data_IF_085744132679
#
_entry.id   IF_085744132679
#
_cell.length_a   1.000
_cell.length_b   1.000
_cell.length_c   1.000
_cell.angle_alpha   90.00
_cell.angle_beta   90.00
_cell.angle_gamma   90.00
#
_symmetry.space_group_name_H-M   'P 1'
#
loop_
_entity.id
_entity.type
_entity.pdbx_description
1 polymer ?
#
# COMPACT_ATOMS: atom_id res chain seq x y z
N UNK A 1 9.62 -4.13 -21.82
CA UNK A 1 9.76 -3.66 -20.86
C UNK A 1 8.01 -4.10 -20.61
N UNK A 2 8.21 -5.34 -19.62
CA UNK A 2 6.32 -6.10 -19.82
C UNK A 2 5.43 -4.44 -19.44
N UNK A 3 4.17 -4.62 -19.89
CA UNK A 3 3.37 -3.78 -19.55
C UNK A 3 3.13 -3.99 -18.12
N UNK A 4 2.98 -2.55 -17.67
CA UNK A 4 2.54 -2.95 -16.05
C UNK A 4 0.96 -3.11 -16.20
N UNK A 5 0.50 -2.43 -17.18
CA UNK A 5 -1.70 -2.87 -17.02
C UNK A 5 -1.12 -4.17 -17.81
N UNK A 6 -2.73 -5.11 -17.29
CA UNK A 6 -2.85 -6.26 -18.68
C UNK A 6 -3.47 -5.98 -19.77
N UNK A 7 -2.29 -4.95 -20.34
CA UNK A 7 -3.06 -4.92 -21.98
C UNK A 7 -3.19 -5.80 -23.13
N UNK A 8 -2.79 -7.21 -22.67
CA UNK A 8 -2.90 -8.09 -23.89
C UNK A 8 -3.85 -8.54 -24.33
N UNK A 9 -5.19 -8.41 -23.46
CA UNK A 9 -6.20 -8.28 -24.07
C UNK A 9 -6.94 -7.20 -24.88
N UNK A 10 -7.77 -6.94 -26.11
CA UNK A 10 -8.11 -5.90 -26.67
C UNK A 10 -9.32 -5.91 -25.15
N UNK A 11 -9.79 -4.58 -25.17
CA UNK A 11 -10.75 -3.92 -24.43
C UNK A 11 -11.75 -2.89 -24.78
N UNK A 12 -12.74 -2.52 -24.45
CA UNK A 12 -13.42 -1.14 -24.80
C UNK A 12 -12.69 0.31 -24.54
N UNK A 13 -11.77 0.34 -23.26
CA UNK A 13 -11.46 1.68 -22.76
C UNK A 13 -10.45 1.03 -22.26
N UNK A 14 -9.41 2.25 -22.63
CA UNK A 14 -7.85 2.27 -22.54
C UNK A 14 -7.78 2.24 -20.64
N UNK A 15 -6.41 0.74 -20.56
CA UNK A 15 -6.46 1.13 -18.93
C UNK A 15 -5.76 2.11 -18.33
N UNK A 16 -4.36 3.01 -19.14
CA UNK A 16 -4.33 3.77 -18.79
C UNK A 16 -5.32 5.33 -18.12
N UNK A 17 -6.25 5.42 -19.10
CA UNK A 17 -7.49 6.17 -18.54
C UNK A 17 -8.25 6.04 -17.18
N UNK A 18 -8.16 4.95 -17.14
CA UNK A 18 -8.99 4.24 -15.90
C UNK A 18 -8.37 4.57 -14.58
N UNK A 19 -7.03 4.18 -14.90
CA UNK A 19 -6.49 4.78 -14.03
C UNK A 19 -5.97 5.84 -13.13
N UNK A 20 -5.96 6.95 -14.52
CA UNK A 20 -6.18 8.02 -13.81
C UNK A 20 -7.65 8.92 -13.06
N UNK A 21 -8.25 8.01 -13.92
CA UNK A 21 -10.00 8.30 -13.79
C UNK A 21 -9.94 7.97 -12.25
N UNK A 22 -9.28 6.59 -11.55
CA UNK A 22 -9.43 6.41 -10.22
C UNK A 22 -8.13 7.13 -9.44
N UNK A 23 -7.35 8.01 -9.75
CA UNK A 23 -6.03 8.91 -9.22
C UNK A 23 -7.29 10.29 -9.06
N UNK A 24 -8.08 10.55 -9.78
CA UNK A 24 -8.95 11.77 -10.14
C UNK A 24 -9.29 11.58 -9.06
N UNK A 25 -10.52 10.49 -8.85
CA UNK A 25 -11.12 10.21 -7.55
C UNK A 25 -10.60 10.42 -6.27
N UNK A 26 -9.38 9.45 -5.79
CA UNK A 26 -8.20 9.55 -5.04
C UNK A 26 -7.74 11.24 -4.47
N UNK A 27 -7.88 12.12 -5.60
CA UNK A 27 -7.04 13.45 -5.35
C UNK A 27 -8.19 14.53 -5.34
N UNK A 28 -9.09 14.40 -5.55
CA UNK A 28 -10.67 14.85 -5.41
C UNK A 28 -11.68 14.67 -4.58
N UNK A 29 -11.62 13.42 -3.90
CA UNK A 29 -12.50 12.99 -3.14
C UNK A 29 -13.73 12.82 -3.17
N UNK A 30 -13.61 12.99 -4.76
CA UNK A 30 -14.91 12.98 -4.98
C UNK A 30 -16.31 12.17 -5.16
N UNK A 31 -17.17 11.62 -4.51
CA UNK A 31 -17.82 10.40 -4.43
C UNK A 31 -17.97 10.04 -5.79
N UNK A 32 -17.95 8.15 -6.16
CA UNK A 32 -18.15 7.87 -7.08
C UNK A 32 -18.88 8.27 -8.26
N UNK A 33 -20.24 7.81 -7.53
CA UNK A 33 -21.39 8.86 -8.71
C UNK A 33 -21.42 10.31 -9.52
N UNK A 34 -20.41 10.61 -8.98
CA UNK A 34 -20.12 12.38 -9.26
C UNK A 34 -19.02 12.42 -10.30
N UNK A 35 -18.36 11.03 -10.44
CA UNK A 35 -17.24 11.07 -11.55
C UNK A 35 -17.87 11.85 -12.78
N UNK A 36 -17.03 12.79 -13.08
CA UNK A 36 -17.38 13.89 -14.57
C UNK A 36 -17.60 12.82 -15.56
N UNK A 37 -18.54 13.63 -16.55
CA UNK A 37 -19.17 12.87 -17.91
C UNK A 37 -18.17 12.87 -18.81
N UNK A 38 -16.69 13.23 -18.64
CA UNK A 38 -15.57 13.10 -19.35
C UNK A 38 -14.92 11.48 -19.17
N UNK A 39 -15.18 11.39 -17.99
CA UNK A 39 -14.10 10.00 -17.65
C UNK A 39 -16.03 8.38 -18.19
N UNK A 40 -15.11 7.49 -18.30
CA UNK A 40 -16.05 6.26 -18.49
C UNK A 40 -16.83 5.84 -17.46
N UNK A 41 -17.66 5.73 -17.67
CA UNK A 41 -19.32 5.71 -16.37
C UNK A 41 -18.94 4.57 -14.87
N UNK A 42 -19.38 5.63 -13.77
CA UNK A 42 -18.38 4.88 -12.57
C UNK A 42 -18.30 4.01 -12.57
N UNK A 43 -19.54 2.88 -12.89
CA UNK A 43 -19.70 1.57 -12.57
C UNK A 43 -18.33 0.52 -13.03
N UNK A 44 -17.85 1.63 -14.77
CA UNK A 44 -17.03 0.43 -15.38
C UNK A 44 -15.26 1.09 -14.49
N UNK A 45 -15.38 2.06 -14.14
CA UNK A 45 -14.07 2.72 -13.43
C UNK A 45 -13.85 1.85 -11.86
N UNK A 46 -14.98 1.73 -11.41
CA UNK A 46 -15.12 0.96 -9.84
C UNK A 46 -14.91 -0.74 -10.14
N UNK A 47 -15.45 -1.04 -11.14
CA UNK A 47 -14.99 -2.47 -11.87
C UNK A 47 -13.66 -3.03 -12.06
N UNK A 48 -12.93 -2.01 -12.65
CA UNK A 48 -11.09 -1.58 -12.63
C UNK A 48 -10.50 -1.62 -11.26
N UNK A 49 -11.15 -0.86 -10.66
CA UNK A 49 -10.73 -0.46 -9.13
C UNK A 49 -11.03 -1.79 -8.26
N UNK A 50 -11.65 -2.68 -8.42
CA UNK A 50 -12.18 -3.40 -7.30
C UNK A 50 -11.16 -4.52 -7.79
N UNK A 51 -11.14 -4.70 -9.32
CA UNK A 51 -10.44 -6.04 -9.85
C UNK A 51 -9.08 -5.62 -9.21
N UNK A 52 -8.11 -4.61 -9.36
CA UNK A 52 -6.83 -3.95 -9.51
C UNK A 52 -6.32 -4.14 -7.87
N UNK A 53 -7.36 -3.97 -6.73
CA UNK A 53 -7.19 -3.81 -5.44
C UNK A 53 -7.09 -5.60 -5.28
N UNK A 54 -7.74 -6.12 -5.91
CA UNK A 54 -7.62 -7.66 -5.54
C UNK A 54 -6.74 -8.64 -6.22
N UNK A 55 -6.45 -8.29 -7.23
CA UNK A 55 -4.99 -8.93 -7.88
C UNK A 55 -3.54 -8.40 -7.83
N UNK A 56 -3.26 -7.42 -6.88
CA UNK A 56 -2.32 -6.70 -6.66
C UNK A 56 -1.84 -5.87 -7.35
N UNK A 57 -2.62 -5.32 -8.71
CA UNK A 57 -2.04 -4.29 -9.84
C UNK A 57 -1.54 -2.86 -9.39
N UNK A 58 -2.23 -2.57 -8.07
CA UNK A 58 -1.80 -0.94 -7.82
C UNK A 58 -0.76 -1.43 -7.11
N UNK A 59 -0.23 -2.56 -6.27
CA UNK A 59 1.07 -3.07 -5.68
C UNK A 59 2.15 -2.88 -6.15
N UNK A 60 1.81 -3.64 -7.77
CA UNK A 60 2.77 -3.52 -9.03
C UNK A 60 3.19 -2.55 -9.24
N UNK A 61 2.27 -1.13 -9.98
CA UNK A 61 2.17 -0.25 -10.34
C UNK A 61 3.04 0.64 -9.36
N UNK A 62 2.77 0.96 -8.00
CA UNK A 62 3.41 1.63 -6.96
C UNK A 62 4.78 1.30 -6.98
N UNK A 63 5.18 -0.13 -6.95
CA UNK A 63 6.34 -0.67 -7.13
C UNK A 63 7.18 -0.40 -8.20
N UNK A 64 6.69 -0.40 -9.37
CA UNK A 64 7.75 0.10 -10.70
C UNK A 64 7.82 1.32 -10.37
N UNK A 65 6.98 2.22 -10.26
CA UNK A 65 6.90 3.54 -10.01
C UNK A 65 7.80 3.91 -8.93
N UNK A 66 8.10 3.23 -8.04
CA UNK A 66 9.01 3.71 -6.81
C UNK A 66 9.99 3.29 -7.70
N UNK A 67 10.33 2.21 -7.99
CA UNK A 67 11.79 1.76 -8.74
C UNK A 67 12.60 2.85 -9.35
N UNK A 68 11.97 2.96 -10.51
CA UNK A 68 11.79 4.33 -11.56
C UNK A 68 12.10 5.66 -10.99
N UNK A 69 11.26 5.81 -10.26
CA UNK A 69 11.84 7.44 -9.82
C UNK A 69 13.27 7.39 -8.55
N UNK A 70 13.37 5.81 -8.08
CA UNK A 70 14.43 5.77 -7.83
C UNK A 70 15.90 5.93 -8.35
N UNK A 71 15.82 4.95 -9.74
CA UNK A 71 17.00 4.85 -11.14
C UNK A 71 16.87 6.20 -11.17
N UNK A 72 16.10 7.02 -11.50
CA UNK A 72 15.66 8.64 -11.93
C UNK A 72 16.93 9.25 -11.06
N UNK A 73 17.06 9.45 -9.48
CA UNK A 73 17.76 9.90 -8.65
C UNK A 73 19.17 8.95 -8.22
N UNK A 74 19.72 8.31 -9.40
CA UNK A 74 21.13 7.86 -9.33
C UNK A 74 20.85 6.49 -8.01
N UNK A 75 19.98 6.20 -7.37
CA UNK A 75 19.87 5.03 -6.96
C UNK A 75 19.80 3.94 -7.00
N UNK A 76 20.16 2.81 -6.49
CA UNK A 76 19.47 1.36 -6.74
C UNK A 76 18.09 1.15 -6.69
N UNK A 77 17.46 0.44 -7.28
CA UNK A 77 16.04 0.03 -7.45
C UNK A 77 14.90 -0.18 -6.37
N UNK A 78 15.74 -0.89 -5.33
CA UNK A 78 15.22 -1.60 -4.11
C UNK A 78 15.84 -0.46 -3.12
N UNK A 79 15.58 -0.39 -1.51
CA UNK A 79 16.16 -0.22 -0.52
C UNK A 79 16.52 -0.64 -0.07
N UNK A 80 17.97 -0.59 0.86
CA UNK A 80 18.93 -1.51 1.74
C UNK A 80 18.25 -0.81 3.59
N UNK A 81 17.40 0.41 3.60
CA UNK A 81 17.43 0.31 4.61
C UNK A 81 15.27 1.18 3.98
N UNK A 82 14.57 0.29 4.97
CA UNK A 82 12.66 0.72 5.46
C UNK A 82 12.64 1.42 6.53
N UNK A 83 11.73 2.33 6.79
CA UNK A 83 11.19 2.66 7.93
C UNK A 83 10.13 1.90 7.95
N UNK A 84 9.05 1.73 8.92
CA UNK A 84 8.01 1.43 9.59
C UNK A 84 7.32 2.24 10.33
N UNK A 85 6.29 3.07 9.82
CA UNK A 85 5.44 3.69 11.32
C UNK A 85 3.74 3.35 10.70
N UNK A 86 2.66 3.81 11.90
CA UNK A 86 1.83 3.23 12.04
C UNK A 86 1.11 5.16 11.57
N UNK A 87 0.11 4.98 10.43
CA UNK A 87 -0.93 5.93 10.85
C UNK A 87 -1.94 5.46 11.48
N UNK A 88 -3.03 6.22 12.11
CA UNK A 88 -4.20 5.87 12.67
C UNK A 88 -5.24 7.18 12.03
N UNK A 89 -6.04 6.46 11.44
CA UNK A 89 -7.40 7.30 10.54
C UNK A 89 -8.47 6.90 11.65
N UNK A 90 -9.67 7.96 11.42
CA UNK A 90 -11.05 8.17 12.11
C UNK A 90 -11.84 7.36 10.77
N UNK A 91 -12.51 6.14 11.10
CA UNK A 91 -13.45 5.64 10.43
C UNK A 91 -14.58 6.67 9.61
N UNK A 92 -14.78 6.58 8.59
CA UNK A 92 -15.55 7.34 7.71
C UNK A 92 -17.19 6.59 8.28
N UNK A 93 -18.22 7.23 8.10
CA UNK A 93 -19.28 6.60 8.52
C UNK A 93 -19.96 5.64 7.64
N UNK A 94 -20.49 4.89 8.08
CA UNK A 94 -20.78 3.30 7.03
C UNK A 94 -19.74 2.05 6.67
N UNK A 95 -18.35 2.45 7.23
CA UNK A 95 -17.63 1.64 6.84
C UNK A 95 -17.33 0.35 7.93
N UNK A 96 -17.89 -0.97 7.69
CA UNK A 96 -18.08 -1.69 8.83
C UNK A 96 -16.34 -2.78 8.56
N UNK A 97 -15.69 -3.05 8.05
CA UNK A 97 -14.25 -3.95 7.73
C UNK A 97 -13.40 -3.27 8.88
N UNK A 98 -12.75 -3.74 9.34
CA UNK A 98 -11.39 -3.83 10.77
C UNK A 98 -11.64 -2.47 11.32
N UNK A 99 -12.62 -2.86 11.96
CA UNK A 99 -13.23 -2.21 13.32
C UNK A 99 -12.45 -2.25 14.52
N UNK A 100 -12.11 -1.45 15.30
CA UNK A 100 -11.32 -1.74 16.96
C UNK A 100 -11.40 -0.93 17.56
N UNK A 101 -12.45 -0.76 18.86
CA UNK A 101 -11.75 0.27 19.42
C UNK A 101 -10.65 0.64 20.43
N UNK A 102 -10.39 1.83 20.06
CA UNK A 102 -8.77 2.14 21.22
C UNK A 102 -9.00 1.98 22.38
N UNK A 103 -9.10 1.69 23.71
CA UNK A 103 -9.46 1.93 24.78
C UNK A 103 -8.90 2.94 25.23
N UNK A 104 -7.72 3.06 25.00
CA UNK A 104 -6.82 4.76 25.40
C UNK A 104 -7.42 6.06 25.22
N UNK A 105 -7.57 5.82 23.52
CA UNK A 105 -8.14 7.06 22.73
C UNK A 105 -9.62 7.31 23.05
N UNK A 106 -10.39 5.59 22.89
CA UNK A 106 -11.71 6.02 22.55
C UNK A 106 -12.28 6.26 21.56
N UNK A 107 -11.08 6.27 20.18
CA UNK A 107 -11.78 6.44 18.62
C UNK A 107 -11.68 5.28 18.10
N UNK A 108 -12.83 5.01 17.35
CA UNK A 108 -13.53 3.85 16.63
C UNK A 108 -12.40 4.29 15.04
N UNK A 109 -11.31 3.83 14.96
CA UNK A 109 -10.89 4.03 13.44
C UNK A 109 -10.12 2.42 12.99
N UNK A 110 -9.17 3.02 11.99
CA UNK A 110 -8.16 2.12 11.47
C UNK A 110 -7.16 2.70 11.66
N UNK A 111 -5.74 1.48 11.56
CA UNK A 111 -4.42 1.35 11.60
C UNK A 111 -3.93 1.29 9.95
N UNK A 112 -3.19 1.80 9.68
CA UNK A 112 -2.27 1.83 8.73
C UNK A 112 -0.61 1.89 8.76
N UNK A 113 -0.47 0.67 8.66
CA UNK A 113 1.48 0.49 8.82
C UNK A 113 1.55 0.69 7.75
N UNK A 114 2.79 1.05 7.32
CA UNK A 114 3.37 1.65 6.10
C UNK A 114 4.63 1.17 6.32
N UNK A 115 5.18 0.80 5.39
CA UNK A 115 6.74 0.32 4.97
C UNK A 115 7.17 1.27 3.85
N UNK A 116 7.83 2.41 4.33
CA UNK A 116 8.42 3.63 3.30
C UNK A 116 10.01 3.81 2.91
N UNK A 117 10.54 4.10 1.78
CA UNK A 117 12.39 3.82 1.62
C UNK A 117 13.01 5.73 2.41
N UNK A 118 13.98 5.97 2.28
CA UNK A 118 14.65 7.49 3.04
C UNK A 118 13.95 8.33 2.20
N UNK A 119 13.95 7.64 0.71
CA UNK A 119 12.98 9.31 -0.11
C UNK A 119 11.62 8.98 0.30
N UNK A 120 10.96 8.95 1.48
CA UNK A 120 9.59 8.80 1.26
C UNK A 120 8.68 8.09 0.44
N UNK A 121 9.22 7.30 -0.46
CA UNK A 121 8.44 6.49 -1.20
C UNK A 121 7.58 5.17 -0.88
N UNK A 122 6.29 5.18 -0.81
CA UNK A 122 5.02 4.25 0.19
C UNK A 122 5.99 2.68 -0.56
N UNK A 123 6.38 1.74 -0.27
CA UNK A 123 6.37 0.46 -0.88
C UNK A 123 5.23 -0.52 -0.40
N UNK A 124 4.96 -0.42 0.64
CA UNK A 124 3.75 -1.30 0.97
C UNK A 124 2.54 -0.89 1.97
N UNK A 125 1.51 -0.96 1.99
CA UNK A 125 0.61 -0.20 3.44
C UNK A 125 -0.24 -2.06 3.99
N UNK A 126 0.01 -2.17 4.93
CA UNK A 126 -0.98 -2.86 5.59
C UNK A 126 -2.15 -2.35 6.86
N UNK A 127 -3.53 -2.35 6.17
CA UNK A 127 -4.42 -1.86 7.40
C UNK A 127 -5.13 -2.78 7.59
N UNK A 128 -5.24 -2.53 9.33
CA UNK A 128 -5.61 -3.18 10.16
C UNK A 128 -6.42 -2.56 11.34
N UNK A 129 -7.60 -3.49 11.91
CA UNK A 129 -8.42 -2.72 13.06
C UNK A 129 -7.99 -1.80 14.56
N UNK A 130 -8.26 -1.04 14.53
CA UNK A 130 -7.31 0.38 15.45
C UNK A 130 -6.92 -0.47 16.91
N UNK A 131 -8.08 -1.67 17.22
CA UNK A 131 -6.92 -2.14 18.90
C UNK A 131 -5.85 -3.20 18.29
N UNK A 132 -5.69 -3.03 17.31
CA UNK A 132 -4.53 -4.05 16.93
C UNK A 132 -2.97 -3.30 17.81
N UNK A 133 -2.19 -3.85 18.22
CA UNK A 133 -0.70 -3.59 18.67
C UNK A 133 -0.08 -3.29 17.33
N UNK A 134 0.73 -2.58 17.31
CA UNK A 134 1.76 -1.81 15.93
C UNK A 134 2.61 -2.94 15.58
N UNK A 135 3.43 -3.62 16.38
CA UNK A 135 4.18 -5.10 16.52
C UNK A 135 3.57 -5.97 16.13
N UNK A 136 2.36 -6.34 16.33
CA UNK A 136 1.84 -7.43 15.04
C UNK A 136 1.18 -6.99 14.29
N UNK A 137 0.43 -5.72 13.42
CA UNK A 137 -0.20 -5.20 12.45
C UNK A 137 0.96 -5.01 11.57
N UNK A 138 2.09 -4.63 11.84
CA UNK A 138 3.62 -4.74 11.16
C UNK A 138 4.09 -5.51 10.37
N UNK A 139 3.93 -7.16 11.21
CA UNK A 139 4.17 -8.17 10.46
C UNK A 139 4.69 -8.69 8.93
N UNK A 140 3.23 -8.09 8.36
CA UNK A 140 3.09 -8.19 7.05
C UNK A 140 3.60 -7.49 6.28
N UNK A 141 4.77 -6.34 6.77
CA UNK A 141 5.76 -5.81 6.25
C UNK A 141 6.78 -5.97 5.92
N UNK A 142 7.24 -7.32 6.40
CA UNK A 142 8.38 -7.96 6.56
C UNK A 142 8.40 -9.30 5.52
N UNK A 143 9.02 -9.61 4.43
CA UNK A 143 9.31 -10.83 4.08
C UNK A 143 9.04 -11.81 5.37
N UNK A 144 8.52 -13.16 4.66
CA UNK A 144 8.22 -14.40 5.33
C UNK A 144 9.90 -15.08 5.68
N UNK A 145 9.98 -15.32 6.91
CA UNK A 145 11.28 -16.13 7.13
C UNK A 145 11.32 -17.49 6.40
N UNK A 146 12.26 -17.95 6.45
CA UNK A 146 12.52 -19.51 5.11
C UNK A 146 11.78 -19.53 3.97
N UNK A 147 11.44 -17.96 3.35
CA UNK A 147 11.14 -18.11 2.01
C UNK A 147 12.13 -16.97 1.31
N UNK A 148 12.34 -17.31 0.00
CA UNK A 148 12.60 -16.78 -0.99
C UNK A 148 12.32 -15.03 -0.83
N UNK A 149 13.17 -13.99 -0.69
CA UNK A 149 13.39 -12.99 -0.19
C UNK A 149 12.77 -12.43 -1.41
N UNK A 150 11.38 -11.56 -1.36
CA UNK A 150 10.54 -10.93 -2.03
C UNK A 150 11.78 -9.72 -3.52
N UNK A 151 11.05 -9.22 -4.33
CA UNK A 151 12.42 -8.69 -5.36
C UNK A 151 12.53 -7.32 -4.81
N UNK A 152 11.45 -6.67 -3.94
CA UNK A 152 11.38 -5.73 -3.65
C UNK A 152 12.48 -5.63 -2.39
N UNK A 153 12.78 -6.99 -1.39
CA UNK A 153 12.87 -7.05 0.02
C UNK A 153 14.61 -7.69 -0.48
N UNK A 154 15.45 -7.41 -1.85
CA UNK A 154 16.29 -8.55 -2.17
C UNK A 154 17.32 -8.04 -1.29
N UNK A 155 17.61 -6.18 -1.64
CA UNK A 155 18.60 -5.63 -0.79
C UNK A 155 18.25 -5.22 0.45
N UNK A 156 17.34 -5.47 1.27
CA UNK A 156 16.65 -4.75 2.60
C UNK A 156 17.80 -5.25 3.85
N UNK A 157 18.47 -4.71 4.51
CA UNK A 157 19.20 -5.16 5.76
C UNK A 157 18.63 -3.96 7.20
N UNK A 158 18.60 -3.45 6.86
CA UNK A 158 18.04 -3.00 8.19
C UNK A 158 16.31 -2.29 8.01
N UNK A 159 15.72 -2.32 9.00
CA UNK A 159 14.14 -1.57 9.51
C UNK A 159 14.04 -0.46 10.44
N UNK A 160 14.01 0.91 10.77
CA UNK A 160 14.14 1.67 11.04
C UNK A 160 12.55 1.96 11.78
N UNK A 161 12.10 1.87 13.32
CA UNK A 161 10.81 1.77 13.64
C UNK A 161 10.85 2.54 14.93
N UNK A 162 9.88 3.00 15.59
CA UNK A 162 9.64 3.72 16.88
C UNK A 162 9.67 2.50 18.00
N UNK A 163 9.47 2.71 19.27
CA UNK A 163 9.80 1.80 20.69
C UNK A 163 8.35 0.52 20.72
N UNK A 164 7.58 1.20 19.58
CA UNK A 164 6.30 0.39 19.71
C UNK A 164 5.98 -0.67 18.83
N UNK A 165 7.30 -0.99 18.19
CA UNK A 165 7.63 -2.27 17.41
C UNK A 165 8.80 -3.36 17.88
N UNK A 166 9.05 -2.55 19.22
CA UNK A 166 9.95 -3.65 19.93
C UNK A 166 8.69 -5.25 20.26
N UNK A 167 9.32 -6.27 20.33
CA UNK A 167 8.94 -7.50 20.38
C UNK A 167 8.73 -7.95 19.49
N UNK A 168 7.41 -8.46 18.93
CA UNK A 168 7.15 -9.85 18.09
C UNK A 168 7.62 -9.34 16.66
N UNK A 169 7.72 -7.82 16.17
CA UNK A 169 8.12 -7.41 15.23
C UNK A 169 9.84 -7.26 15.34
N UNK A 170 10.45 -6.75 15.92
CA UNK A 170 11.53 -6.34 16.07
C UNK A 170 12.55 -7.79 16.37
N UNK A 171 11.90 -9.28 16.86
CA UNK A 171 12.43 -10.01 16.68
C UNK A 171 12.09 -11.08 14.91
N UNK A 172 10.94 -10.78 14.15
CA UNK A 172 11.34 -10.75 13.21
C UNK A 172 11.96 -10.05 12.25
N UNK A 173 12.45 -8.99 12.79
CA UNK A 173 13.54 -8.10 11.55
C UNK A 173 14.69 -8.94 11.74
N UNK A 174 15.11 -9.33 13.35
CA UNK A 174 16.27 -10.27 13.18
C UNK A 174 16.56 -11.19 12.71
N UNK A 175 15.52 -12.12 12.92
CA UNK A 175 15.77 -13.20 11.96
C UNK A 175 15.87 -13.25 10.96
N UNK A 176 15.53 -12.53 10.10
CA UNK A 176 15.58 -12.02 8.53
C UNK A 176 17.71 -11.72 8.41
N UNK A 177 18.02 -11.43 9.26
CA UNK A 177 19.47 -11.17 8.69
C UNK A 177 19.76 -9.98 7.86
#
# INVERSE_FOLDING_TARGET
MEPLLPTHRKRRHILRQVLDDTLYICRTECQWRNLPACFPSWPTVYYYFARWRADGTFDRLSQASNRADRLAQGRLPTPSLALVDAQRVKLAPRLGLQRGLNAHKRVNGRKRQVRCDTGGRIWQVVVHAANGHDSRGAQPLLPVRNQLRPAWASRLRSVLTDKAYQGRFAQQVQALG
#
